data_IF_647979182177
#
_entry.id   IF_647979182177
#
_cell.length_a   1.000
_cell.length_b   1.000
_cell.length_c   1.000
_cell.angle_alpha   90.00
_cell.angle_beta   90.00
_cell.angle_gamma   90.00
#
_symmetry.space_group_name_H-M   'P 1'
#
loop_
_entity.id
_entity.type
_entity.pdbx_description
1 polymer ?
#
# COMPACT_ATOMS: atom_id res chain seq x y z
N UNK A 1 12.20 -3.83 18.93
CA UNK A 1 11.27 -2.53 17.86
C UNK A 1 12.09 -1.43 17.84
N UNK A 2 12.65 -0.92 16.10
CA UNK A 2 12.66 0.38 15.64
C UNK A 2 12.08 0.69 15.02
N UNK A 3 10.65 1.08 15.15
CA UNK A 3 9.80 2.00 14.40
C UNK A 3 10.45 3.28 14.38
N UNK A 4 10.72 4.14 13.62
CA UNK A 4 11.28 5.55 13.95
C UNK A 4 12.39 6.06 12.90
N UNK A 5 12.49 5.41 12.32
CA UNK A 5 12.83 5.77 10.65
C UNK A 5 12.12 6.19 9.56
N UNK A 6 11.01 5.62 9.66
CA UNK A 6 10.26 5.46 8.32
C UNK A 6 9.38 7.07 8.32
N UNK A 7 8.77 7.16 9.55
CA UNK A 7 8.09 8.76 9.97
C UNK A 7 9.23 9.88 9.27
N UNK A 8 10.62 9.80 9.65
CA UNK A 8 11.87 10.68 9.42
C UNK A 8 11.87 10.86 7.84
N UNK A 9 11.49 10.08 7.02
CA UNK A 9 11.86 9.79 5.54
C UNK A 9 10.04 10.92 5.26
N UNK A 10 9.35 10.48 6.06
CA UNK A 10 8.11 11.45 5.09
C UNK A 10 8.20 12.56 6.04
N UNK A 11 8.22 12.76 6.80
CA UNK A 11 8.86 13.87 7.08
C UNK A 11 10.01 15.37 6.42
N UNK A 12 11.14 14.72 6.12
CA UNK A 12 12.10 14.96 5.24
C UNK A 12 11.95 15.54 3.41
N UNK A 13 11.02 14.66 3.08
CA UNK A 13 10.85 14.43 1.97
C UNK A 13 9.34 15.26 1.45
N UNK A 14 8.64 15.54 2.55
CA UNK A 14 7.60 16.34 2.30
C UNK A 14 7.19 17.55 3.32
N UNK A 15 7.97 17.70 4.26
CA UNK A 15 8.37 19.32 5.15
C UNK A 15 9.39 19.91 4.51
N UNK A 16 9.67 20.06 3.46
CA UNK A 16 11.23 21.24 3.35
C UNK A 16 10.42 22.75 3.48
N UNK A 17 9.41 23.12 3.61
CA UNK A 17 9.17 24.06 4.07
C UNK A 17 7.77 24.11 5.37
N UNK A 18 7.95 25.49 6.66
CA UNK A 18 7.26 25.53 7.63
C UNK A 18 5.85 25.59 7.08
N UNK A 19 5.83 25.92 5.96
CA UNK A 19 4.12 25.97 5.08
C UNK A 19 3.60 24.75 4.83
N UNK A 20 4.51 23.76 4.31
CA UNK A 20 3.92 22.37 3.98
C UNK A 20 3.16 21.52 4.88
N UNK A 21 1.57 21.76 4.29
CA UNK A 21 0.51 21.09 5.06
C UNK A 21 0.56 19.84 4.86
N UNK A 22 1.43 19.15 6.34
CA UNK A 22 1.34 17.70 6.70
C UNK A 22 0.11 16.87 6.39
N UNK A 23 -1.32 17.16 6.66
CA UNK A 23 -2.09 16.77 6.59
C UNK A 23 -2.96 16.75 4.82
N UNK A 24 -2.63 17.24 4.83
CA UNK A 24 -2.91 17.42 2.66
C UNK A 24 -1.84 16.08 2.22
N UNK A 25 -0.51 16.33 2.84
CA UNK A 25 0.14 15.25 2.40
C UNK A 25 -0.02 13.74 2.89
N UNK A 26 -0.79 13.70 3.91
CA UNK A 26 -0.76 12.21 4.43
C UNK A 26 -2.57 12.08 4.04
N UNK A 27 -3.76 12.77 3.65
CA UNK A 27 -4.41 12.34 2.71
C UNK A 27 -4.11 12.05 1.16
N UNK A 28 -2.79 12.64 0.72
CA UNK A 28 -2.38 11.89 -0.62
C UNK A 28 -2.23 11.13 -0.36
N UNK A 29 -1.44 10.40 0.54
CA UNK A 29 -0.58 9.34 0.79
C UNK A 29 -1.99 8.28 1.19
N UNK A 30 -2.69 8.64 1.72
CA UNK A 30 -3.78 7.39 2.24
C UNK A 30 -5.23 7.25 1.44
N UNK A 31 -5.30 8.11 0.24
CA UNK A 31 -5.49 8.15 -0.84
C UNK A 31 -5.38 7.30 -2.20
N UNK A 32 -3.76 7.51 -1.63
CA UNK A 32 -3.17 6.79 -3.01
C UNK A 32 -2.85 4.90 -2.79
N UNK A 33 -3.12 4.97 -1.09
CA UNK A 33 -3.29 3.34 -0.81
C UNK A 33 -4.64 2.84 -1.00
N UNK A 34 -5.80 3.58 -1.10
CA UNK A 34 -6.86 3.08 -1.40
C UNK A 34 -7.11 2.99 -2.89
N UNK A 35 -6.07 3.33 -3.72
CA UNK A 35 -6.43 3.41 -5.47
C UNK A 35 -5.75 2.53 -5.72
N UNK A 36 -4.59 2.02 -5.06
CA UNK A 36 -3.86 0.44 -5.30
C UNK A 36 -4.44 -0.91 -4.52
N UNK A 37 -5.34 -0.60 -4.67
CA UNK A 37 -6.12 -1.97 -3.25
C UNK A 37 -6.07 -3.03 -4.44
N UNK A 38 -5.90 -4.22 -3.96
CA UNK A 38 -5.65 -5.28 -4.83
C UNK A 38 -6.68 -5.69 -5.91
N UNK A 39 -8.04 -5.89 -4.88
CA UNK A 39 -9.29 -6.01 -5.55
C UNK A 39 -9.61 -5.09 -6.21
N UNK A 40 -10.08 -4.77 -7.12
CA UNK A 40 -10.67 -3.75 -8.17
C UNK A 40 -12.05 -3.19 -7.39
N UNK A 41 -12.65 -3.57 -7.20
CA UNK A 41 -14.26 -3.26 -5.78
C UNK A 41 -13.76 -2.68 -4.81
N UNK A 42 -12.53 -2.58 -4.61
CA UNK A 42 -12.10 -1.78 -3.12
C UNK A 42 -11.39 -0.25 -3.27
N UNK A 43 -11.39 -0.01 -4.91
CA UNK A 43 -10.70 1.08 -5.10
C UNK A 43 -11.48 1.79 -5.37
N UNK A 44 -11.41 3.42 -5.11
CA UNK A 44 -12.19 4.58 -5.16
C UNK A 44 -12.36 4.41 -6.55
N UNK A 45 -13.44 4.95 -6.74
CA UNK A 45 -14.00 5.75 -8.25
C UNK A 45 -13.33 6.98 -8.51
N UNK A 46 -12.81 8.51 -9.53
CA UNK A 46 -12.31 8.90 -9.92
C UNK A 46 -13.37 10.26 -8.84
N UNK A 47 -14.45 10.38 -8.82
CA UNK A 47 -15.22 10.99 -7.99
C UNK A 47 -15.05 10.94 -6.62
N UNK A 48 -15.27 9.80 -6.53
CA UNK A 48 -14.61 9.57 -4.83
C UNK A 48 -13.37 10.17 -4.37
N UNK A 49 -12.16 9.62 -5.37
CA UNK A 49 -10.87 10.73 -5.07
C UNK A 49 -11.30 12.30 -4.68
N UNK A 50 -11.91 12.66 -5.92
CA UNK A 50 -12.02 14.21 -5.63
C UNK A 50 -12.61 14.84 -4.47
N UNK A 51 -13.79 14.36 -4.29
CA UNK A 51 -14.39 14.44 -2.85
C UNK A 51 -13.40 14.23 -1.65
N UNK A 52 -12.99 13.17 -1.77
CA UNK A 52 -11.87 12.80 -0.38
C UNK A 52 -11.05 13.90 -0.57
N UNK A 53 -10.02 14.03 -1.56
CA UNK A 53 -9.26 14.73 -2.12
C UNK A 53 -9.54 16.59 -1.28
N UNK A 54 -10.58 16.99 -1.39
CA UNK A 54 -11.54 18.21 -1.00
C UNK A 54 -11.90 18.34 0.66
N UNK A 55 -11.88 17.01 0.86
CA UNK A 55 -12.16 16.71 2.49
C UNK A 55 -13.44 16.65 2.83
N UNK A 56 -14.36 16.54 1.63
CA UNK A 56 -15.53 16.54 1.78
C UNK A 56 -16.27 15.26 2.25
N UNK A 57 -15.46 14.02 2.10
CA UNK A 57 -15.58 12.50 1.94
C UNK A 57 -14.82 11.60 3.23
N UNK A 58 -14.96 11.20 4.14
CA UNK A 58 -14.16 10.15 5.08
C UNK A 58 -13.14 9.56 4.59
N UNK A 59 -12.04 9.01 4.66
CA UNK A 59 -11.28 7.89 4.19
C UNK A 59 -11.66 6.67 4.47
N UNK A 60 -11.96 5.66 3.86
CA UNK A 60 -11.95 4.37 4.76
C UNK A 60 -10.74 3.89 5.09
N UNK A 61 -10.63 2.70 6.12
CA UNK A 61 -8.55 2.52 6.52
C UNK A 61 -8.74 1.33 4.95
N UNK A 62 -7.41 1.60 4.36
CA UNK A 62 -6.68 0.80 2.97
C UNK A 62 -6.88 -0.34 3.99
N UNK A 63 -6.94 -1.49 3.01
CA UNK A 63 -6.38 -2.87 3.47
C UNK A 63 -4.89 -3.70 3.47
N UNK A 64 -4.79 -4.42 4.52
CA UNK A 64 -3.18 -4.26 4.66
C UNK A 64 -2.59 -5.17 2.77
N UNK A 65 -1.61 -4.91 2.61
CA UNK A 65 -0.73 -5.20 1.09
C UNK A 65 -1.01 -7.18 1.18
N UNK A 66 -1.42 -7.61 -0.08
CA UNK A 66 -1.44 -9.09 -0.43
C UNK A 66 -0.28 -9.80 0.38
N UNK A 67 1.11 -9.24 0.33
CA UNK A 67 2.12 -9.52 0.71
C UNK A 67 2.09 -9.79 2.27
N UNK A 68 1.05 -9.03 3.07
CA UNK A 68 0.77 -9.07 4.69
C UNK A 68 0.59 -10.10 5.27
N UNK A 69 -0.14 -11.37 4.68
CA UNK A 69 -0.19 -12.45 4.82
C UNK A 69 0.80 -13.21 5.28
N UNK A 70 2.04 -13.16 5.92
CA UNK A 70 3.12 -14.32 6.28
C UNK A 70 3.09 -13.93 7.73
N UNK A 71 2.21 -15.20 7.83
CA UNK A 71 1.91 -16.11 8.76
C UNK A 71 3.01 -15.83 9.95
N UNK A 72 2.43 -14.96 11.14
CA UNK A 72 2.49 -15.87 12.50
C UNK A 72 2.38 -16.15 13.19
N UNK A 73 2.33 -17.65 12.77
CA UNK A 73 2.29 -18.52 13.56
C UNK A 73 3.20 -19.69 14.33
N UNK A 74 3.63 -18.58 15.46
CA UNK A 74 4.09 -19.01 16.38
C UNK A 74 3.39 -21.09 17.17
N UNK A 75 4.36 -21.79 16.92
CA UNK A 75 3.78 -23.17 17.54
C UNK A 75 3.75 -24.39 16.58
N UNK A 76 4.13 -25.23 16.86
CA UNK A 76 4.11 -26.82 16.83
C UNK A 76 4.42 -27.20 15.67
N UNK A 77 5.08 -28.18 15.46
CA UNK A 77 6.25 -29.18 14.30
C UNK A 77 4.78 -30.10 13.75
N UNK A 78 4.69 -29.99 12.63
CA UNK A 78 4.39 -31.35 11.67
C UNK A 78 4.88 -31.08 10.37
N UNK A 79 5.29 -32.49 9.66
CA UNK A 79 5.97 -32.43 8.83
C UNK A 79 5.15 -32.19 7.36
N UNK A 80 6.07 -32.10 6.41
CA UNK A 80 6.01 -31.96 5.02
C UNK A 80 4.82 -31.66 3.85
N UNK A 81 5.09 -30.80 2.79
CA UNK A 81 4.61 -31.04 1.34
C UNK A 81 2.90 -30.61 1.62
N UNK A 82 3.26 -29.01 1.21
CA UNK A 82 2.45 -28.56 -0.06
C UNK A 82 2.93 -27.11 -0.32
N UNK A 83 3.73 -26.83 -1.76
CA UNK A 83 4.18 -25.55 -1.94
C UNK A 83 2.68 -25.12 -2.78
N UNK A 84 1.91 -24.42 -2.88
CA UNK A 84 1.03 -23.92 -3.77
C UNK A 84 1.71 -23.46 -4.89
N UNK A 85 1.63 -24.08 -5.93
CA UNK A 85 1.92 -23.50 -7.63
C UNK A 85 2.10 -21.99 -8.23
N UNK A 86 3.66 -21.59 -8.17
CA UNK A 86 3.94 -20.69 -8.89
C UNK A 86 3.05 -20.57 -9.93
N UNK A 87 2.25 -18.98 -10.12
CA UNK A 87 1.90 -18.70 -11.54
C UNK A 87 3.05 -18.72 -12.51
N UNK A 88 2.31 -19.18 -13.26
CA UNK A 88 3.36 -19.20 -14.52
C UNK A 88 3.53 -17.77 -15.36
N UNK A 89 4.37 -17.16 -14.72
CA UNK A 89 5.38 -15.92 -15.18
C UNK A 89 6.14 -15.97 -16.34
N UNK A 90 4.88 -15.97 -17.54
CA UNK A 90 5.78 -15.86 -19.19
C UNK A 90 6.78 -14.66 -19.09
N UNK A 91 7.83 -15.36 -19.45
CA UNK A 91 8.85 -14.13 -19.08
C UNK A 91 8.66 -14.26 -21.15
N UNK A 92 8.46 -12.64 -21.58
CA UNK A 92 8.67 -12.58 -22.71
C UNK A 92 10.20 -11.73 -23.32
N UNK A 93 10.98 -12.63 -23.87
CA UNK A 93 12.35 -12.24 -24.20
C UNK A 93 12.32 -10.66 -25.07
N UNK A 94 12.62 -9.89 -24.67
CA UNK A 94 12.55 -8.38 -25.44
C UNK A 94 13.81 -8.55 -26.92
N UNK A 95 13.41 -8.80 -27.58
CA UNK A 95 14.71 -8.83 -28.79
C UNK A 95 14.69 -7.26 -29.73
N UNK A 96 15.59 -6.40 -29.39
CA UNK A 96 15.52 -5.37 -30.02
C UNK A 96 16.44 -5.23 -31.62
N UNK A 97 15.59 -4.57 -32.08
CA UNK A 97 16.06 -4.42 -33.78
C UNK A 97 17.03 -3.02 -33.56
#
# INVERSE_FOLDING_TARGET
>A
MKEGNEFKLIEKCLLKSPNDNMEEALRCIHIGLLCVQQMPVDRPNMSSVVLMLSGERLLPQPKPPAYCNSTYSSDADYSSSNRPQSGNLSITALEGR
#
